data_IF_953862132317
#
_entry.id   IF_953862132317
#
_cell.length_a   1.000
_cell.length_b   1.000
_cell.length_c   1.000
_cell.angle_alpha   90.00
_cell.angle_beta   90.00
_cell.angle_gamma   90.00
#
_symmetry.space_group_name_H-M   'P 1'
#
loop_
_entity.id
_entity.type
_entity.pdbx_description
1 polymer ?
#
# COMPACT_ATOMS: atom_id res chain seq x y z
N UNK A 1 -7.24 21.17 1.71
CA UNK A 1 -7.53 19.59 0.80
C UNK A 1 -6.86 19.14 2.04
N UNK A 2 -7.38 18.02 2.78
CA UNK A 2 -7.35 16.92 4.04
C UNK A 2 -6.25 16.03 2.98
N UNK A 3 -4.76 15.90 3.25
CA UNK A 3 -3.92 15.02 3.26
C UNK A 3 -4.37 13.22 3.06
N UNK A 4 -4.60 13.50 4.55
CA UNK A 4 -5.38 12.45 5.38
C UNK A 4 -6.71 12.30 5.60
N UNK A 5 -7.13 11.47 5.78
CA UNK A 5 -8.82 11.13 5.74
C UNK A 5 -8.82 9.45 6.46
N UNK A 6 -10.31 9.41 6.78
CA UNK A 6 -10.69 8.12 6.95
C UNK A 6 -11.70 7.17 5.95
N UNK A 7 -11.71 5.85 6.32
CA UNK A 7 -12.47 5.41 5.31
C UNK A 7 -14.27 6.18 4.86
N UNK A 8 -14.24 6.70 6.05
CA UNK A 8 -15.81 6.96 5.75
C UNK A 8 -15.88 9.18 5.55
N UNK A 9 -15.01 9.49 5.59
CA UNK A 9 -14.45 11.08 5.20
C UNK A 9 -14.25 11.00 3.77
N UNK A 10 -14.79 12.10 2.90
CA UNK A 10 -14.39 12.74 2.00
C UNK A 10 -13.27 13.73 1.82
N UNK A 11 -12.63 13.60 0.29
CA UNK A 11 -11.12 14.73 0.40
C UNK A 11 -11.69 15.74 -0.90
N UNK A 12 -11.90 16.59 -0.72
CA UNK A 12 -11.87 17.67 -2.00
C UNK A 12 -10.38 17.86 -2.87
N UNK A 13 -10.27 17.35 -3.90
CA UNK A 13 -8.79 17.94 -4.14
C UNK A 13 -9.03 19.13 -5.40
N UNK A 14 -8.64 20.37 -5.23
CA UNK A 14 -8.35 21.08 -5.95
C UNK A 14 -7.32 21.56 -6.84
N UNK A 15 -7.24 21.83 -8.00
CA UNK A 15 -6.28 22.58 -8.86
C UNK A 15 -6.27 23.53 -9.81
N UNK A 16 -5.32 23.86 -9.99
CA UNK A 16 -5.66 25.47 -11.10
C UNK A 16 -5.34 24.84 -12.70
N UNK A 17 -5.99 25.17 -13.64
CA UNK A 17 -5.46 24.98 -14.91
C UNK A 17 -5.36 26.29 -15.71
N UNK A 18 -4.01 27.10 -16.40
CA UNK A 18 -4.20 27.99 -16.87
C UNK A 18 -4.18 27.85 -18.74
N UNK A 19 -5.00 28.26 -19.41
CA UNK A 19 -4.54 28.86 -20.88
C UNK A 19 -3.08 29.48 -21.50
N UNK A 20 -2.24 28.35 -21.22
CA UNK A 20 -0.91 29.49 -21.85
C UNK A 20 -0.26 28.98 -23.51
N UNK A 21 -1.72 29.29 -23.60
CA UNK A 21 -1.58 29.09 -25.76
C UNK A 21 -2.15 31.03 -25.76
N UNK A 22 -2.54 31.25 -27.08
CA UNK A 22 -2.49 32.47 -28.10
C UNK A 22 -4.41 32.14 -28.34
N UNK A 23 -4.80 31.32 -28.22
CA UNK A 23 -5.82 31.24 -28.69
C UNK A 23 -7.15 30.41 -27.45
N UNK A 24 -8.05 30.91 -27.49
CA UNK A 24 -9.04 30.24 -26.80
C UNK A 24 -9.38 29.34 -26.61
N UNK A 25 -9.87 27.88 -26.06
CA UNK A 25 -10.00 26.81 -26.26
C UNK A 25 -10.72 25.78 -24.81
N UNK A 26 -11.30 25.03 -25.43
CA UNK A 26 -11.49 23.55 -24.29
C UNK A 26 -10.60 22.99 -23.87
N UNK A 27 -10.80 22.62 -22.79
CA UNK A 27 -9.78 21.25 -22.30
C UNK A 27 -10.84 20.32 -21.20
N UNK A 28 -10.83 19.09 -21.02
CA UNK A 28 -11.16 18.35 -20.63
C UNK A 28 -9.81 17.77 -19.13
N UNK A 29 -10.01 18.32 -18.40
CA UNK A 29 -9.54 17.84 -16.82
C UNK A 29 -10.31 16.73 -16.91
N UNK A 30 -9.16 15.86 -16.52
CA UNK A 30 -9.31 14.70 -16.09
C UNK A 30 -8.55 14.37 -15.01
N UNK A 31 -9.15 13.48 -13.68
CA UNK A 31 -8.78 12.69 -12.10
C UNK A 31 -8.73 12.08 -12.16
N UNK A 32 -7.36 10.54 -11.69
CA UNK A 32 -7.21 9.63 -12.03
C UNK A 32 -7.60 9.41 -10.25
N UNK A 33 -7.66 7.81 -10.14
CA UNK A 33 -6.54 7.35 -8.65
C UNK A 33 -6.24 6.11 -8.89
N UNK A 34 -4.93 5.82 -8.01
CA UNK A 34 -4.56 4.47 -7.59
C UNK A 34 -4.06 4.21 -6.57
N UNK A 35 -4.80 3.18 -5.91
CA UNK A 35 -4.47 2.21 -4.85
C UNK A 35 -2.90 2.04 -4.69
N UNK A 36 -2.14 2.27 -3.70
CA UNK A 36 -0.42 2.15 -3.89
C UNK A 36 -0.57 0.54 -3.75
N UNK A 37 -1.31 0.08 -2.69
CA UNK A 37 -1.12 -1.24 -1.74
C UNK A 37 -2.81 -1.99 -1.66
N UNK A 38 -3.25 -2.53 -2.36
CA UNK A 38 -4.35 -3.49 -2.45
C UNK A 38 -3.94 -4.70 -1.78
N UNK A 39 -5.36 -5.46 -1.16
CA UNK A 39 -5.14 -6.60 -0.77
C UNK A 39 -5.55 -7.41 -2.28
N UNK A 40 -6.12 -6.98 -3.17
CA UNK A 40 -6.25 -7.25 -4.60
C UNK A 40 -5.91 -6.82 -5.85
N UNK A 41 -5.96 -7.22 -6.88
CA UNK A 41 -5.21 -6.66 -8.09
C UNK A 41 -6.45 -5.28 -8.73
N UNK A 42 -6.03 -4.06 -8.75
CA UNK A 42 -6.49 -2.99 -8.89
C UNK A 42 -6.44 -2.61 -9.99
N UNK A 43 -6.62 -1.02 -10.49
CA UNK A 43 -6.33 -0.64 -12.22
C UNK A 43 -5.65 0.29 -11.64
N UNK A 44 -3.89 0.06 -12.15
CA UNK A 44 -3.44 1.54 -12.29
C UNK A 44 -3.51 2.46 -12.35
N UNK A 45 -4.55 2.86 -13.20
CA UNK A 45 -5.48 4.10 -13.30
C UNK A 45 -7.43 3.97 -13.43
N UNK A 46 -7.82 4.85 -12.26
CA UNK A 46 -8.73 4.69 -12.19
C UNK A 46 -9.87 5.89 -12.30
N UNK A 47 -10.57 6.32 -13.24
CA UNK A 47 -11.25 7.86 -13.28
C UNK A 47 -11.78 8.10 -12.48
N UNK A 48 -12.12 8.88 -11.98
CA UNK A 48 -13.07 9.12 -10.78
C UNK A 48 -13.46 10.92 -11.06
N UNK A 49 -12.88 11.68 -11.41
CA UNK A 49 -13.81 12.60 -12.62
C UNK A 49 -13.43 13.05 -13.47
N UNK A 50 -14.21 13.91 -14.02
CA UNK A 50 -13.90 15.04 -15.24
C UNK A 50 -14.60 15.73 -15.46
N UNK A 51 -13.92 17.52 -15.91
CA UNK A 51 -14.92 18.74 -15.74
C UNK A 51 -14.31 19.13 -17.27
N UNK A 52 -14.81 19.55 -18.01
CA UNK A 52 -14.78 20.62 -19.26
C UNK A 52 -14.82 21.62 -19.16
N UNK A 53 -13.81 22.58 -19.24
CA UNK A 53 -13.93 23.99 -19.36
C UNK A 53 -13.23 24.67 -20.38
N UNK A 54 -13.95 25.80 -20.90
CA UNK A 54 -13.11 27.07 -21.65
C UNK A 54 -12.27 27.76 -21.06
N UNK A 55 -11.32 28.45 -22.16
CA UNK A 55 -10.06 29.12 -21.35
C UNK A 55 -10.01 29.90 -21.86
N UNK A 56 -10.25 31.53 -21.91
CA UNK A 56 -9.21 32.33 -22.99
C UNK A 56 -7.69 32.70 -22.72
N UNK A 57 -6.87 32.99 -23.55
CA UNK A 57 -5.79 33.00 -23.41
C UNK A 57 -5.31 33.62 -22.25
N UNK A 58 -4.45 32.96 -21.50
CA UNK A 58 -4.12 33.27 -19.93
C UNK A 58 -4.83 33.04 -19.17
N UNK A 59 -6.19 33.12 -19.37
CA UNK A 59 -6.96 32.96 -18.21
C UNK A 59 -6.49 30.81 -17.08
N UNK A 60 -7.00 31.50 -16.34
CA UNK A 60 -7.12 30.40 -14.76
C UNK A 60 -8.19 30.57 -14.21
N UNK A 61 -8.63 29.23 -14.17
CA UNK A 61 -9.61 28.40 -13.26
C UNK A 61 -9.17 27.53 -12.50
N UNK A 62 -9.63 27.34 -10.97
CA UNK A 62 -9.92 26.42 -10.25
C UNK A 62 -10.61 25.64 -10.66
N UNK A 63 -10.25 24.32 -10.25
CA UNK A 63 -11.55 23.40 -10.55
C UNK A 63 -11.45 22.10 -9.36
N UNK A 64 -12.52 21.59 -8.99
CA UNK A 64 -12.85 21.17 -7.34
C UNK A 64 -12.94 19.11 -8.08
N UNK A 65 -12.67 18.73 -7.32
CA UNK A 65 -13.19 17.29 -7.37
C UNK A 65 -13.54 16.64 -5.93
N UNK A 66 -13.82 16.06 -5.67
CA UNK A 66 -14.31 15.61 -4.63
C UNK A 66 -14.41 13.58 -4.69
N UNK A 67 -13.76 13.32 -3.60
CA UNK A 67 -12.94 12.14 -3.33
C UNK A 67 -14.18 11.51 -2.52
N UNK A 68 -14.77 10.66 -2.34
CA UNK A 68 -15.47 9.76 -1.52
C UNK A 68 -15.66 8.25 -1.66
N UNK A 69 -15.78 7.82 -0.29
CA UNK A 69 -15.59 6.51 -0.44
C UNK A 69 -15.28 5.42 -1.43
N UNK A 70 -16.72 5.82 -2.47
CA UNK A 70 -17.16 4.77 -3.67
C UNK A 70 -15.78 4.75 -4.49
N UNK A 71 -14.82 6.12 -4.60
CA UNK A 71 -13.58 6.18 -5.24
C UNK A 71 -12.90 5.21 -4.85
N UNK A 72 -12.35 5.56 -3.22
CA UNK A 72 -11.86 4.44 -2.52
C UNK A 72 -12.22 2.81 -2.03
N UNK A 73 -12.88 2.25 -2.41
CA UNK A 73 -13.50 0.83 -1.95
C UNK A 73 -12.99 0.30 -3.18
N UNK A 74 -13.24 -1.38 -2.77
CA UNK A 74 -12.35 -2.17 -3.42
C UNK A 74 -13.42 -3.73 -2.93
N UNK A 75 -13.95 -4.51 -3.99
CA UNK A 75 -14.20 -5.65 -3.17
C UNK A 75 -13.41 -7.07 -2.82
N UNK A 76 -13.26 -7.38 -1.50
CA UNK A 76 -12.30 -7.99 -1.18
C UNK A 76 -12.55 -9.64 -1.73
N UNK A 77 -11.91 -10.38 -0.65
CA UNK A 77 -11.70 -11.29 -0.81
C UNK A 77 -12.91 -12.27 -0.21
N UNK A 78 -13.44 -11.60 0.65
CA UNK A 78 -14.82 -12.14 1.12
C UNK A 78 -16.21 -11.35 0.58
N UNK A 79 -15.77 -10.82 -0.55
CA UNK A 79 -16.80 -10.36 -1.65
C UNK A 79 -17.78 -9.06 -0.85
N UNK A 80 -16.78 -8.30 0.38
CA UNK A 80 -17.19 -7.19 0.79
C UNK A 80 -16.92 -6.17 0.47
N UNK A 81 -17.38 -5.00 -0.12
CA UNK A 81 -16.92 -3.39 0.01
C UNK A 81 -15.96 -3.10 0.62
N UNK A 82 -15.18 -2.48 0.73
CA UNK A 82 -14.12 -2.45 2.17
C UNK A 82 -13.48 -0.95 1.12
N UNK A 83 -12.82 -0.17 2.44
CA UNK A 83 -11.79 0.77 1.81
C UNK A 83 -10.47 0.34 2.49
N UNK A 84 -9.33 -0.36 2.15
CA UNK A 84 -8.19 -0.51 2.96
C UNK A 84 -7.90 1.27 3.32
N UNK A 85 -6.96 0.91 4.65
CA UNK A 85 -5.88 2.03 4.98
C UNK A 85 -5.09 2.38 3.89
N UNK A 86 -4.15 2.91 3.27
CA UNK A 86 -3.23 2.96 2.83
C UNK A 86 -3.35 4.63 1.87
N UNK A 87 -2.08 4.54 0.80
CA UNK A 87 -1.77 5.03 0.36
C UNK A 87 -2.42 5.46 -1.23
N UNK A 88 -3.11 6.31 -1.51
CA UNK A 88 -4.02 6.96 -3.04
C UNK A 88 -3.31 7.83 -3.33
N UNK A 89 -2.50 7.33 -5.02
CA UNK A 89 -2.17 8.21 -5.80
C UNK A 89 -2.85 9.05 -6.46
N UNK A 90 -3.14 10.43 -6.41
CA UNK A 90 -3.57 11.04 -7.15
C UNK A 90 -2.99 11.47 -8.51
N UNK A 91 -3.60 11.45 -9.44
CA UNK A 91 -3.16 11.59 -11.03
C UNK A 91 -3.86 13.03 -11.55
N UNK A 92 -3.82 14.25 -12.32
CA UNK A 92 -4.74 14.73 -12.89
C UNK A 92 -3.74 15.27 -14.14
N UNK A 93 -4.63 15.03 -15.28
CA UNK A 93 -3.84 15.21 -16.63
C UNK A 93 -5.18 15.58 -18.02
N UNK A 94 -4.98 15.47 -19.19
CA UNK A 94 -5.82 15.44 -19.93
C UNK A 94 -6.04 14.29 -20.61
N UNK A 95 -5.44 13.31 -20.05
CA UNK A 95 -5.76 11.88 -20.37
C UNK A 95 -5.08 11.18 -19.48
N UNK A 96 -5.27 9.89 -19.61
CA UNK A 96 -4.50 9.07 -19.07
C UNK A 96 -3.04 9.10 -19.42
N UNK A 97 -2.79 9.05 -20.22
CA UNK A 97 -1.45 9.13 -20.80
C UNK A 97 -0.72 10.34 -20.81
N UNK A 98 -1.50 11.77 -20.66
CA UNK A 98 -1.38 12.88 -20.31
C UNK A 98 -1.35 13.24 -18.75
N UNK A 99 -0.57 12.68 -17.74
CA UNK A 99 -0.65 13.09 -16.82
C UNK A 99 0.45 14.66 -16.56
N UNK A 100 -0.12 15.27 -15.93
CA UNK A 100 0.17 16.52 -15.62
C UNK A 100 0.51 17.27 -14.18
N UNK A 101 0.11 16.60 -13.28
CA UNK A 101 -0.31 16.96 -11.64
C UNK A 101 -0.26 15.11 -10.77
N UNK A 102 0.21 15.65 -9.99
CA UNK A 102 0.22 13.60 -9.02
C UNK A 102 0.30 14.68 -7.19
N UNK A 103 -0.55 14.04 -6.54
CA UNK A 103 -0.89 14.02 -5.13
C UNK A 103 -0.77 12.69 -4.62
N UNK A 104 -0.61 12.48 -3.06
CA UNK A 104 -0.84 11.40 -2.02
C UNK A 104 -1.90 11.97 -1.48
N UNK A 105 -2.86 10.64 -1.33
CA UNK A 105 -4.07 11.03 -0.64
C UNK A 105 -4.11 10.05 0.59
N UNK A 106 -3.61 10.21 1.84
CA UNK A 106 -3.85 8.99 2.59
C UNK A 106 -5.04 8.66 3.56
N UNK A 107 -5.90 7.28 3.69
CA UNK A 107 -6.77 6.86 4.04
C UNK A 107 -6.18 6.31 5.26
N UNK A 108 -6.55 7.14 6.79
CA UNK A 108 -6.43 6.14 7.98
C UNK A 108 -7.19 4.57 8.53
N UNK A 109 -6.77 3.62 9.37
CA UNK A 109 -7.32 3.09 9.57
C UNK A 109 -8.21 3.66 10.73
N UNK A 110 -9.26 3.27 10.60
CA UNK A 110 -10.40 4.04 11.70
C UNK A 110 -10.08 3.95 13.40
N UNK A 111 -9.68 4.89 13.67
CA UNK A 111 -9.19 4.88 15.04
C UNK A 111 -10.60 4.34 16.40
N UNK A 112 -11.00 3.27 15.96
CA UNK A 112 -11.92 3.11 16.90
C UNK A 112 -11.25 2.64 18.36
N UNK A 113 -12.34 2.60 19.53
CA UNK A 113 -12.04 2.33 20.74
C UNK A 113 -11.02 1.13 20.55
N UNK A 114 -10.95 0.25 20.07
CA UNK A 114 -10.17 -0.99 19.49
C UNK A 114 -8.60 -0.35 19.66
N UNK A 115 -8.38 0.40 18.99
CA UNK A 115 -7.03 0.65 19.40
C UNK A 115 -6.89 1.42 20.27
N UNK A 116 -7.15 1.81 21.36
CA UNK A 116 -6.87 2.17 22.99
C UNK A 116 -6.81 0.61 23.23
N UNK A 117 -7.01 -0.05 22.79
CA UNK A 117 -7.21 -1.65 23.51
C UNK A 117 -6.09 -2.43 22.96
N UNK A 118 -5.85 -2.06 22.07
CA UNK A 118 -4.87 -2.77 20.69
C UNK A 118 -3.28 -1.80 21.48
N UNK A 119 -3.28 -1.18 21.33
CA UNK A 119 -2.14 0.34 22.36
C UNK A 119 -1.66 -0.72 23.51
N UNK A 120 -2.69 -1.14 24.24
CA UNK A 120 -2.30 -1.88 25.28
C UNK A 120 -1.96 -3.11 25.20
N UNK A 121 -2.33 -4.20 23.70
CA UNK A 121 -1.39 -5.65 23.55
C UNK A 121 0.00 -4.77 23.51
N UNK A 122 0.78 -6.18 24.18
CA UNK A 122 2.53 -6.29 24.38
C UNK A 122 2.72 -5.91 22.61
N UNK A 123 3.66 -5.21 22.20
CA UNK A 123 4.18 -4.71 20.75
C UNK A 123 4.30 -6.27 20.58
N UNK A 124 3.94 -6.59 18.83
CA UNK A 124 4.22 -7.39 18.43
C UNK A 124 6.16 -7.36 18.43
N UNK A 125 6.90 -7.81 18.90
CA UNK A 125 7.95 -7.75 18.30
C UNK A 125 8.29 -8.33 17.30
N UNK A 126 9.45 -7.35 16.51
CA UNK A 126 10.08 -7.56 15.08
C UNK A 126 11.04 -7.34 15.14
N UNK A 127 11.95 -8.39 14.76
CA UNK A 127 13.26 -7.83 14.88
C UNK A 127 13.92 -8.16 13.07
N UNK A 128 15.42 -7.77 12.96
CA UNK A 128 15.56 -8.09 11.82
C UNK A 128 17.38 -8.52 11.41
N UNK A 129 17.80 -8.88 10.72
CA UNK A 129 19.20 -9.20 10.65
C UNK A 129 19.81 -8.32 10.37
N UNK A 130 19.13 -7.50 9.55
CA UNK A 130 19.89 -5.95 8.76
C UNK A 130 18.82 -5.02 9.11
N UNK A 131 19.40 -3.66 8.91
CA UNK A 131 18.80 -2.31 9.52
C UNK A 131 17.47 -2.69 10.59
N UNK A 132 17.87 -3.34 11.92
CA UNK A 132 16.98 -3.00 12.42
C UNK A 132 15.88 -2.26 12.98
N UNK A 133 16.17 -0.85 13.21
CA UNK A 133 15.59 0.56 12.93
C UNK A 133 14.86 0.11 12.30
N UNK A 134 14.49 -0.11 10.81
CA UNK A 134 13.71 -0.37 9.91
C UNK A 134 12.65 -1.22 10.17
N UNK A 135 12.91 -1.96 10.81
CA UNK A 135 12.09 -3.64 10.95
C UNK A 135 10.41 -3.24 11.00
N UNK A 136 10.39 -2.71 12.28
CA UNK A 136 8.25 -2.02 12.22
C UNK A 136 7.96 -1.28 11.03
N UNK A 137 8.81 -0.80 10.21
CA UNK A 137 8.25 -0.55 8.66
C UNK A 137 7.21 -1.21 8.02
N UNK A 138 7.43 -2.58 8.39
CA UNK A 138 6.70 -3.42 7.42
C UNK A 138 5.31 -3.77 8.60
N UNK A 139 5.44 -3.27 9.49
CA UNK A 139 4.01 -3.03 10.39
C UNK A 139 2.95 -2.18 10.58
N UNK A 140 3.68 -0.92 9.90
CA UNK A 140 2.82 0.54 9.67
C UNK A 140 1.77 0.07 8.57
N UNK A 141 1.12 1.69 8.93
CA UNK A 141 0.01 1.41 7.43
C UNK A 141 0.86 2.43 5.98
N UNK A 142 2.08 2.46 6.05
CA UNK A 142 2.55 3.64 5.02
C UNK A 142 3.14 2.37 4.30
N UNK A 143 3.24 2.74 2.61
CA UNK A 143 3.77 2.29 1.64
C UNK A 143 5.44 2.73 1.82
N UNK A 144 5.39 4.53 1.60
CA UNK A 144 7.15 4.76 1.31
C UNK A 144 7.95 4.11 2.67
N UNK A 145 7.44 3.99 3.61
CA UNK A 145 8.54 3.14 4.78
C UNK A 145 8.48 1.98 4.48
N UNK A 146 10.12 1.37 4.50
CA UNK A 146 10.39 -0.16 4.03
C UNK A 146 11.04 -0.76 5.05
N UNK A 147 11.30 -2.03 4.98
CA UNK A 147 12.72 -2.88 5.32
C UNK A 147 13.57 -3.25 4.20
N UNK A 148 14.64 -3.09 4.52
CA UNK A 148 15.51 -3.40 2.95
C UNK A 148 16.41 -4.76 3.47
N UNK A 149 16.31 -5.96 2.51
CA UNK A 149 17.85 -6.79 3.22
C UNK A 149 18.42 -7.39 1.80
N UNK A 150 19.51 -7.86 1.76
CA UNK A 150 20.03 -8.68 0.69
C UNK A 150 20.16 -10.46 0.77
N UNK A 151 20.61 -10.66 0.00
CA UNK A 151 20.39 -12.46 -0.16
C UNK A 151 20.80 -13.10 1.36
N UNK A 152 20.38 -13.95 1.96
CA UNK A 152 20.48 -14.25 3.28
C UNK A 152 19.86 -13.60 4.59
N UNK A 153 19.71 -12.24 4.07
CA UNK A 153 18.74 -11.35 5.20
C UNK A 153 17.17 -12.08 6.00
N UNK A 154 16.76 -11.75 7.21
CA UNK A 154 15.57 -12.04 7.58
C UNK A 154 15.11 -10.57 8.40
N UNK A 155 13.72 -11.12 8.43
CA UNK A 155 13.32 -9.92 9.15
C UNK A 155 12.05 -11.26 9.82
N UNK A 156 11.95 -11.01 11.13
CA UNK A 156 11.20 -11.98 12.16
C UNK A 156 9.97 -11.05 13.19
N UNK A 157 9.42 -12.08 13.17
CA UNK A 157 8.13 -11.56 14.00
C UNK A 157 7.65 -12.05 14.72
N UNK A 158 7.54 -12.06 16.70
CA UNK A 158 6.97 -13.18 17.35
C UNK A 158 5.78 -12.89 17.40
N UNK A 159 4.78 -14.14 17.41
CA UNK A 159 3.67 -14.56 17.47
C UNK A 159 3.25 -15.06 18.75
N UNK A 160 1.69 -14.11 19.15
CA UNK A 160 0.96 -14.95 20.52
C UNK A 160 1.55 -16.17 20.32
N UNK A 161 2.06 -16.76 21.87
CA UNK A 161 1.84 -18.06 21.67
C UNK A 161 0.75 -19.24 21.31
N UNK A 162 0.96 -20.19 20.49
CA UNK A 162 -0.18 -20.79 20.16
C UNK A 162 -0.42 -20.08 19.34
N UNK A 163 -0.18 -19.24 18.49
CA UNK A 163 -0.78 -18.54 17.17
C UNK A 163 -0.75 -19.55 15.62
N UNK A 164 -2.09 -19.88 15.30
CA UNK A 164 -2.15 -20.72 13.96
C UNK A 164 -1.87 -19.70 12.84
N UNK A 165 -1.40 -20.05 12.33
CA UNK A 165 -0.51 -19.08 11.11
C UNK A 165 -0.85 -20.13 10.09
N UNK A 166 -1.55 -19.61 8.58
CA UNK A 166 -1.83 -20.58 7.28
C UNK A 166 -1.89 -19.63 6.40
N UNK A 167 -1.26 -18.15 6.48
CA UNK A 167 -1.14 -17.51 5.31
C UNK A 167 -0.42 -16.38 5.71
N UNK A 168 0.58 -15.73 5.20
CA UNK A 168 0.97 -14.41 5.33
C UNK A 168 0.97 -13.40 3.99
N UNK A 169 0.75 -12.54 4.13
CA UNK A 169 0.50 -11.28 3.24
C UNK A 169 1.79 -10.53 2.82
N UNK A 170 2.57 -10.27 2.53
CA UNK A 170 3.38 -8.90 2.15
C UNK A 170 3.61 -8.55 0.79
N UNK A 171 3.94 -7.11 1.10
CA UNK A 171 4.27 -6.87 -0.14
C UNK A 171 5.75 -6.17 -0.57
N UNK A 172 6.06 -6.88 -1.32
CA UNK A 172 7.26 -6.53 -1.85
C UNK A 172 7.87 -5.43 -2.66
N UNK A 173 8.65 -4.76 -2.59
CA UNK A 173 8.98 -3.40 -3.75
C UNK A 173 10.63 -3.87 -3.88
N UNK A 174 10.95 -3.19 -5.38
CA UNK A 174 12.20 -3.34 -6.10
C UNK A 174 12.79 -2.33 -7.19
N UNK A 175 13.31 -1.76 -7.00
CA UNK A 175 13.56 -0.37 -7.57
C UNK A 175 13.87 -1.32 -9.06
N UNK A 176 14.40 -2.48 -9.32
CA UNK A 176 14.45 -2.77 -11.34
C UNK A 176 13.52 -3.57 -11.83
N UNK A 177 12.37 -4.25 -10.45
CA UNK A 177 11.41 -4.99 -11.04
C UNK A 177 12.04 -6.37 -11.26
N UNK A 178 13.34 -6.87 -11.15
CA UNK A 178 13.24 -8.08 -11.18
C UNK A 178 12.96 -9.16 -10.11
N UNK A 179 12.72 -10.63 -10.92
CA UNK A 179 12.26 -11.43 -9.86
C UNK A 179 13.26 -11.92 -8.85
N UNK A 180 12.67 -12.05 -7.16
CA UNK A 180 13.40 -12.01 -6.18
C UNK A 180 12.90 -13.49 -5.43
N UNK A 181 13.30 -14.07 -5.17
CA UNK A 181 12.94 -15.38 -4.29
C UNK A 181 12.92 -15.33 -2.99
N UNK A 182 12.46 -15.62 -1.84
CA UNK A 182 11.79 -15.56 -0.39
C UNK A 182 11.18 -17.00 0.25
N UNK A 183 11.80 -17.02 1.43
CA UNK A 183 10.95 -18.35 2.21
C UNK A 183 10.38 -17.22 3.40
N UNK A 184 9.37 -18.33 3.62
CA UNK A 184 8.52 -18.56 5.04
C UNK A 184 9.00 -19.14 5.85
N UNK A 185 9.13 -18.73 6.66
CA UNK A 185 9.66 -20.03 8.15
C UNK A 185 8.84 -19.68 9.29
N UNK A 186 8.32 -20.77 9.99
CA UNK A 186 7.92 -21.05 11.80
C UNK A 186 9.08 -21.40 12.53
N UNK A 187 8.60 -21.14 13.62
CA UNK A 187 10.00 -21.10 15.12
C UNK A 187 8.31 -21.84 15.79
N UNK A 188 8.18 -23.07 16.40
CA UNK A 188 7.60 -23.36 17.74
C UNK A 188 8.18 -22.84 19.16
N UNK A 189 9.24 -22.46 19.18
CA UNK A 189 10.34 -21.96 19.93
C UNK A 189 11.51 -22.68 20.23
N UNK A 190 12.36 -22.32 20.90
CA UNK A 190 13.46 -22.93 20.69
C UNK A 190 14.78 -22.66 19.99
N UNK A 191 14.64 -21.40 18.65
CA UNK A 191 15.08 -21.00 17.91
C UNK A 191 15.66 -21.70 16.19
N UNK A 192 15.02 -22.74 16.31
CA UNK A 192 15.02 -23.42 15.43
C UNK A 192 13.97 -23.29 14.25
N UNK A 193 13.99 -23.11 13.13
CA UNK A 193 12.87 -22.38 12.02
C UNK A 193 12.73 -23.45 10.70
N UNK A 194 11.69 -23.47 10.66
CA UNK A 194 11.40 -24.70 9.58
C UNK A 194 10.75 -23.86 8.09
N UNK A 195 11.26 -24.01 6.92
CA UNK A 195 10.29 -23.40 5.63
C UNK A 195 9.08 -24.35 5.37
N UNK A 196 8.37 -23.76 5.63
CA UNK A 196 7.01 -23.34 5.22
C UNK A 196 6.15 -23.13 4.07
N UNK A 197 6.95 -22.24 3.14
CA UNK A 197 6.58 -21.77 1.85
C UNK A 197 7.97 -21.20 1.35
N UNK A 198 7.80 -21.22 0.16
CA UNK A 198 9.43 -20.81 -1.01
C UNK A 198 8.31 -20.18 -1.95
N UNK A 199 8.58 -18.71 -2.39
CA UNK A 199 8.53 -18.52 -3.75
C UNK A 199 9.05 -17.07 -4.55
N UNK A 200 8.85 -16.80 -5.48
CA UNK A 200 8.97 -15.96 -6.35
C UNK A 200 8.85 -14.83 -6.53
N UNK A 201 8.76 -13.19 -6.21
CA UNK A 201 8.30 -12.43 -6.05
C UNK A 201 8.02 -12.13 -7.45
N UNK A 202 6.93 -12.12 -8.22
CA UNK A 202 6.78 -11.52 -9.87
C UNK A 202 5.79 -10.26 -9.36
N UNK A 203 5.08 -10.06 -8.67
CA UNK A 203 4.68 -8.49 -8.47
C UNK A 203 5.05 -7.72 -7.25
N UNK A 204 5.62 -6.44 -7.89
CA UNK A 204 5.82 -5.31 -6.85
C UNK A 204 5.06 -4.16 -6.66
N UNK A 205 4.72 -4.10 -4.95
CA UNK A 205 4.23 -2.55 -4.63
C UNK A 205 2.51 -3.39 -4.32
N UNK A 206 2.22 -4.46 -4.25
CA UNK A 206 1.11 -5.77 -3.81
C UNK A 206 1.13 -5.70 -2.78
N UNK A 207 -0.14 -5.66 -2.12
CA UNK A 207 -0.13 -7.14 -0.77
C UNK A 207 -0.51 -8.27 -1.44
N UNK A 208 0.12 -9.07 -1.74
CA UNK A 208 -0.08 -10.89 -1.89
C UNK A 208 0.07 -11.72 -0.93
N UNK A 209 -1.13 -12.76 -0.82
CA UNK A 209 -1.28 -13.17 0.28
C UNK A 209 -0.41 -14.76 -0.41
N UNK A 210 0.20 -15.50 0.26
CA UNK A 210 0.62 -16.57 0.46
C UNK A 210 0.08 -17.82 1.58
N UNK A 211 -0.61 -18.49 0.91
CA UNK A 211 -1.10 -19.82 1.63
C UNK A 211 0.13 -20.74 1.56
N UNK A 212 -0.03 -21.58 3.22
CA UNK A 212 0.64 -22.70 3.31
C UNK A 212 -0.64 -23.43 4.23
N UNK A 213 0.21 -24.91 4.80
CA UNK A 213 -0.78 -25.24 5.69
C UNK A 213 -0.40 -24.75 7.35
N UNK A 214 -1.89 -24.58 8.09
CA UNK A 214 -1.60 -24.01 9.20
C UNK A 214 -0.91 -25.15 10.08
N UNK A 215 -0.05 -24.32 10.67
CA UNK A 215 1.09 -24.73 11.54
C UNK A 215 0.82 -23.56 13.06
N UNK A 216 0.97 -24.25 14.22
CA UNK A 216 0.72 -23.40 15.62
C UNK A 216 2.27 -22.60 15.56
N UNK A 217 3.03 -22.06 15.99
CA UNK A 217 3.83 -20.98 15.76
C UNK A 217 4.38 -20.02 16.97
N UNK A 218 5.27 -19.78 17.25
CA UNK A 218 5.91 -18.72 18.36
C UNK A 218 6.61 -17.59 17.50
N UNK A 219 7.04 -18.19 16.36
CA UNK A 219 7.63 -16.97 15.69
C UNK A 219 7.74 -16.94 13.94
N UNK A 220 7.62 -16.31 12.87
CA UNK A 220 7.33 -15.93 11.55
C UNK A 220 8.61 -15.62 11.30
N UNK A 221 9.06 -15.72 10.62
CA UNK A 221 10.32 -15.06 9.71
C UNK A 221 9.80 -15.30 8.35
N UNK A 222 10.87 -14.18 7.46
CA UNK A 222 10.80 -14.21 6.35
C UNK A 222 12.02 -14.05 6.17
N UNK A 223 12.73 -14.91 4.78
CA UNK A 223 13.93 -14.53 4.28
C UNK A 223 14.14 -14.43 2.62
N UNK A 224 15.38 -13.16 2.84
CA UNK A 224 15.62 -12.83 1.55
C UNK A 224 16.50 -13.88 0.59
N UNK A 225 16.29 -14.22 -0.56
CA UNK A 225 17.15 -15.42 -1.47
C UNK A 225 17.76 -14.37 -2.24
N UNK A 226 17.58 -12.95 -2.41
CA UNK A 226 18.46 -11.81 -3.53
C UNK A 226 18.21 -10.96 -3.28
N UNK A 227 19.37 -10.08 -3.45
CA UNK A 227 19.81 -8.94 -3.00
C UNK A 227 19.14 -7.82 -3.15
N UNK A 228 18.85 -6.61 -2.23
CA UNK A 228 18.49 -5.30 -2.35
C UNK A 228 16.54 -5.55 -2.77
N UNK A 229 16.12 -6.39 -2.09
CA UNK A 229 14.95 -6.49 -1.99
C UNK A 229 14.61 -5.55 -0.50
N UNK A 230 12.99 -5.43 -0.76
CA UNK A 230 12.35 -4.51 0.11
C UNK A 230 11.22 -5.21 0.30
N UNK A 231 10.78 -4.94 1.63
CA UNK A 231 9.21 -5.42 2.04
C UNK A 231 8.67 -4.08 2.56
N UNK A 232 7.70 -3.58 2.14
CA UNK A 232 6.69 -2.90 2.52
C UNK A 232 6.03 -2.78 3.50
N UNK A 233 5.14 -4.12 3.39
CA UNK A 233 4.19 -4.49 4.37
C UNK A 233 3.89 -6.16 4.69
N UNK A 234 3.75 -6.56 5.70
CA UNK A 234 3.58 -7.82 6.01
C UNK A 234 1.94 -7.64 6.93
N UNK A 235 1.15 -8.72 6.60
CA UNK A 235 0.03 -8.99 7.27
C UNK A 235 -0.14 -10.66 8.17
N UNK A 236 -0.38 -11.48 8.61
CA UNK A 236 -0.84 -12.48 9.02
C UNK A 236 -1.93 -12.88 10.21
#
# INVERSE_FOLDING_TARGET
TPRVITPNESATVRLKVTNTGKCAGDEVVQLYIRDVLSSITTYEKNLVGFQRIHLEPGETQELSFTIDRKHLELLDADMKWVVEPGDFVLMAGASSEDIRLNGTLTVEAYQTRAKAIEAQKPAKRVSASTNPEDAENVLDEKINTVWQGNKGDYITFALKNGAKVDKVAIAFTRDNNLPATFEIQLSGGGGQFLTVYSSTVSEYGKLISYPFKGTTASDLRIVLNDDRVSIAKVKF
#
